data_IF_960293667701
#
_entry.id   IF_960293667701
#
_cell.length_a   1.000
_cell.length_b   1.000
_cell.length_c   1.000
_cell.angle_alpha   90.00
_cell.angle_beta   90.00
_cell.angle_gamma   90.00
#
_symmetry.space_group_name_H-M   'P 1'
#
loop_
_entity.id
_entity.type
_entity.pdbx_description
1 polymer ?
#
# COMPACT_ATOMS: atom_id res chain seq x y z
N UNK A 1 -9.49 9.24 10.81
CA UNK A 1 -10.08 8.12 9.94
C UNK A 1 -11.12 8.48 9.68
N UNK A 2 -11.35 8.77 8.29
CA UNK A 2 -12.38 8.69 7.44
C UNK A 2 -12.63 7.75 6.43
N UNK A 3 -13.80 7.03 5.66
CA UNK A 3 -14.28 5.98 5.14
C UNK A 3 -14.23 6.62 3.58
N UNK A 4 -13.91 6.35 2.69
CA UNK A 4 -13.56 6.54 2.07
C UNK A 4 -14.58 5.24 0.72
N UNK A 5 -15.93 5.31 0.14
CA UNK A 5 -16.32 4.05 -0.28
C UNK A 5 -15.54 4.34 -1.81
N UNK A 6 -15.41 2.83 -1.89
CA UNK A 6 -14.92 2.66 -3.71
C UNK A 6 -16.43 2.62 -4.47
N UNK A 7 -16.26 2.93 -5.69
CA UNK A 7 -17.51 2.94 -6.48
C UNK A 7 -17.60 1.77 -7.15
N UNK A 8 -19.01 0.97 -7.73
CA UNK A 8 -19.15 0.15 -7.89
C UNK A 8 -18.04 -0.61 -9.28
N UNK A 9 -17.39 0.57 -10.09
CA UNK A 9 -16.77 -0.21 -11.20
C UNK A 9 -15.07 -0.41 -10.48
N UNK A 10 -14.37 0.73 -9.34
CA UNK A 10 -13.74 0.40 -8.24
C UNK A 10 -13.71 -1.17 -7.79
N UNK A 11 -15.10 -1.36 -6.98
CA UNK A 11 -15.28 -2.71 -6.79
C UNK A 11 -14.71 -3.62 -7.80
N UNK A 12 -15.47 -3.67 -9.13
CA UNK A 12 -15.64 -4.82 -9.90
C UNK A 12 -14.42 -5.14 -10.51
N UNK A 13 -13.18 -4.70 -10.24
CA UNK A 13 -11.81 -4.45 -10.38
C UNK A 13 -10.93 -5.86 -9.42
N UNK A 14 -11.81 -5.65 -8.19
CA UNK A 14 -10.69 -6.56 -6.72
C UNK A 14 -11.23 -7.94 -7.18
N UNK A 15 -10.55 -8.83 -6.81
CA UNK A 15 -10.33 -10.24 -6.83
C UNK A 15 -11.18 -10.90 -6.04
N UNK A 16 -11.19 -10.20 -4.92
CA UNK A 16 -11.99 -10.45 -3.91
C UNK A 16 -12.80 -9.00 -3.05
N UNK A 17 -14.28 -8.84 -3.77
CA UNK A 17 -14.29 -7.43 -2.91
C UNK A 17 -14.77 -7.37 -1.32
N UNK A 18 -15.39 -8.62 -1.11
CA UNK A 18 -15.52 -8.53 0.31
C UNK A 18 -14.67 -8.51 1.11
N UNK A 19 -13.58 -9.32 0.84
CA UNK A 19 -12.41 -8.66 2.10
C UNK A 19 -11.18 -8.00 1.77
N UNK A 20 -11.50 -7.33 0.12
CA UNK A 20 -11.01 -6.08 -0.14
C UNK A 20 -11.27 -5.20 -0.30
N UNK A 21 -12.59 -4.65 -0.07
CA UNK A 21 -12.86 -3.36 -0.55
C UNK A 21 -13.13 -2.69 1.25
N UNK A 22 -13.43 -3.27 1.58
CA UNK A 22 -13.32 -2.32 3.92
C UNK A 22 -11.92 -2.18 3.68
N UNK A 23 -10.88 -2.31 3.57
CA UNK A 23 -9.44 -2.39 3.35
C UNK A 23 -9.44 -1.44 2.65
N UNK A 24 -9.14 -1.18 1.58
CA UNK A 24 -9.27 -0.47 0.86
C UNK A 24 -10.36 1.14 0.74
N UNK A 25 -11.13 1.22 1.06
CA UNK A 25 -11.86 1.80 1.95
C UNK A 25 -11.62 2.93 2.95
N UNK A 26 -11.09 1.94 4.09
CA UNK A 26 -10.31 2.47 5.23
C UNK A 26 -9.14 3.19 4.98
N UNK A 27 -7.95 2.71 3.93
CA UNK A 27 -7.01 3.23 3.42
C UNK A 27 -7.15 4.43 2.62
N UNK A 28 -8.11 4.11 1.98
CA UNK A 28 -8.76 5.49 0.94
C UNK A 28 -8.51 7.11 1.28
N UNK A 29 -9.41 6.87 3.21
CA UNK A 29 -9.66 8.06 3.49
C UNK A 29 -9.01 8.04 4.75
N UNK A 30 -7.80 7.75 4.91
CA UNK A 30 -6.49 7.81 6.17
C UNK A 30 -5.40 8.98 5.07
N UNK A 31 -5.21 9.86 5.93
CA UNK A 31 -4.94 10.91 5.94
C UNK A 31 -3.21 10.32 5.74
N UNK A 32 -2.24 11.47 4.82
CA UNK A 32 -0.54 10.62 4.98
C UNK A 32 -0.04 10.56 5.96
N UNK A 33 -0.54 11.19 7.18
CA UNK A 33 0.02 10.99 8.53
C UNK A 33 -0.32 9.60 9.59
N UNK A 34 -1.65 9.12 8.87
CA UNK A 34 -2.31 7.85 9.25
C UNK A 34 -1.40 6.68 8.42
N UNK A 35 -1.03 6.80 7.45
CA UNK A 35 -0.63 5.65 6.61
C UNK A 35 1.33 6.06 6.86
N UNK A 36 1.85 6.53 7.05
CA UNK A 36 2.79 6.59 7.88
C UNK A 36 3.35 5.73 9.32
N UNK A 37 2.03 5.62 10.01
CA UNK A 37 2.37 4.66 11.23
C UNK A 37 2.09 3.05 10.50
N UNK A 38 2.13 2.89 9.32
CA UNK A 38 2.31 1.32 9.08
C UNK A 38 3.98 1.14 8.47
N UNK A 39 5.24 2.44 8.71
CA UNK A 39 6.32 2.42 8.55
C UNK A 39 6.98 1.77 9.68
N UNK A 40 6.25 1.64 11.11
CA UNK A 40 6.46 0.87 12.15
C UNK A 40 6.31 -0.71 11.53
N UNK A 41 6.25 -1.45 10.75
CA UNK A 41 5.93 -2.52 10.09
C UNK A 41 6.71 -2.63 9.37
N UNK A 42 7.59 -4.11 8.93
CA UNK A 42 7.92 -4.84 7.90
C UNK A 42 8.12 -6.35 7.75
N UNK A 43 8.03 -6.58 6.13
CA UNK A 43 7.30 -8.12 6.05
C UNK A 43 8.56 -8.80 6.86
N UNK A 44 7.77 -10.21 6.91
CA UNK A 44 8.47 -11.38 7.32
C UNK A 44 9.02 -12.28 6.00
N UNK A 45 8.41 -12.15 5.22
CA UNK A 45 8.52 -12.96 3.58
C UNK A 45 8.66 -11.75 2.79
N UNK A 46 9.76 -11.89 2.27
CA UNK A 46 10.10 -10.65 1.38
C UNK A 46 9.43 -10.69 0.06
N UNK A 47 9.79 -12.33 -0.82
CA UNK A 47 9.01 -12.46 -1.88
C UNK A 47 7.70 -12.41 -2.16
N UNK A 48 6.74 -12.85 -1.09
CA UNK A 48 5.44 -12.47 -0.78
C UNK A 48 5.08 -11.23 -1.10
N UNK A 49 5.84 -10.10 -0.09
CA UNK A 49 5.90 -8.35 -0.39
C UNK A 49 6.22 -7.91 -1.47
N UNK A 50 7.04 -8.21 -2.03
CA UNK A 50 7.43 -8.02 -3.67
C UNK A 50 6.74 -8.49 -4.47
N UNK A 51 6.54 -10.00 -4.52
CA UNK A 51 5.33 -10.57 -5.53
C UNK A 51 4.13 -9.95 -5.77
N UNK A 52 3.35 -9.92 -4.39
CA UNK A 52 2.15 -8.55 -4.72
C UNK A 52 2.32 -7.62 -5.21
N UNK A 53 2.97 -6.51 -4.46
CA UNK A 53 3.45 -5.08 -4.68
C UNK A 53 3.87 -5.39 -6.51
N UNK A 54 4.72 -6.26 -6.79
CA UNK A 54 5.16 -6.23 -8.47
C UNK A 54 3.71 -6.52 -9.23
N UNK A 55 3.40 -7.66 -9.17
CA UNK A 55 2.31 -8.51 -10.43
C UNK A 55 0.75 -8.21 -10.04
N UNK A 56 0.49 -7.64 -8.52
CA UNK A 56 -0.49 -7.11 -8.37
C UNK A 56 -0.91 -5.37 -8.67
N UNK A 57 0.15 -4.93 -7.41
CA UNK A 57 0.26 -3.72 -7.41
C UNK A 57 0.24 -2.72 -8.48
N UNK A 58 1.56 -2.47 -8.46
CA UNK A 58 1.82 -2.01 -9.86
C UNK A 58 1.17 -2.22 -11.35
N UNK A 59 0.65 -3.74 -11.35
CA UNK A 59 0.09 -4.22 -12.75
C UNK A 59 -1.46 -3.22 -12.88
N UNK A 60 -2.12 -3.13 -11.61
CA UNK A 60 -2.95 -2.60 -11.73
C UNK A 60 -3.30 -1.28 -11.68
N UNK A 61 -2.17 -0.67 -10.63
CA UNK A 61 -2.01 0.88 -11.24
C UNK A 61 -1.94 1.40 -12.88
N UNK A 62 -0.90 0.26 -13.26
CA UNK A 62 -0.73 1.03 -14.68
C UNK A 62 -1.98 0.50 -15.27
N UNK A 63 -2.99 -0.08 -15.38
CA UNK A 63 -4.39 -0.69 -16.06
C UNK A 63 -5.42 0.68 -15.68
N UNK A 64 -5.17 1.19 -14.43
CA UNK A 64 -6.06 2.36 -14.13
C UNK A 64 -5.68 3.67 -14.59
N UNK A 65 -4.54 3.90 -14.90
CA UNK A 65 -3.94 5.04 -15.33
C UNK A 65 -4.48 4.51 -17.08
N UNK A 66 -3.84 3.74 -17.56
CA UNK A 66 -4.41 3.80 -19.12
C UNK A 66 -6.11 3.65 -19.57
N UNK A 67 -6.24 3.73 -18.62
CA UNK A 67 -8.33 3.57 -18.79
C UNK A 67 -8.85 4.95 -18.57
N UNK A 68 -8.25 5.82 -17.62
CA UNK A 68 -8.40 7.33 -17.83
C UNK A 68 -8.58 7.66 -19.23
N UNK A 69 -9.85 8.50 -19.22
CA UNK A 69 -10.93 9.63 -19.65
C UNK A 69 -9.73 10.74 -20.64
N UNK A 70 -9.54 9.67 -21.77
CA UNK A 70 -8.21 11.30 -22.49
C UNK A 70 -6.78 10.81 -22.43
N UNK A 71 -6.57 9.74 -21.56
CA UNK A 71 -5.09 8.61 -21.65
C UNK A 71 -5.16 7.89 -22.61
N UNK A 72 -3.75 8.37 -23.40
CA UNK A 72 -3.20 7.26 -24.53
C UNK A 72 -3.09 5.99 -23.85
N UNK A 73 -3.05 4.76 -24.71
CA UNK A 73 -2.92 3.72 -24.32
C UNK A 73 -1.52 2.93 -23.90
N UNK A 74 -0.68 3.84 -24.13
CA UNK A 74 1.07 3.66 -23.44
C UNK A 74 1.08 4.17 -22.18
N UNK A 75 1.01 3.88 -20.86
CA UNK A 75 1.50 4.27 -19.74
C UNK A 75 2.75 4.04 -19.33
N UNK A 76 3.73 5.78 -19.41
CA UNK A 76 5.36 5.09 -19.30
C UNK A 76 5.92 5.10 -18.04
N UNK A 77 7.35 4.65 -17.70
CA UNK A 77 7.65 4.22 -16.20
C UNK A 77 7.61 5.17 -15.83
N UNK A 78 7.92 6.47 -16.62
CA UNK A 78 7.81 8.10 -15.62
C UNK A 78 6.56 8.21 -15.14
N UNK A 79 5.45 8.37 -15.71
CA UNK A 79 4.30 8.10 -15.48
C UNK A 79 3.61 7.65 -14.09
N UNK A 80 3.73 6.18 -14.56
CA UNK A 80 3.47 5.60 -13.25
C UNK A 80 4.29 5.77 -12.14
N UNK A 81 5.30 6.66 -12.06
CA UNK A 81 6.53 6.71 -10.59
C UNK A 81 5.74 7.74 -10.33
N UNK A 82 5.33 9.03 -11.57
CA UNK A 82 4.78 10.05 -10.72
C UNK A 82 3.38 10.32 -10.17
N UNK A 83 2.38 9.06 -10.70
CA UNK A 83 0.91 8.44 -9.99
C UNK A 83 1.36 7.91 -9.29
N UNK A 84 1.83 7.00 -8.44
CA UNK A 84 2.45 6.46 -7.17
C UNK A 84 2.82 7.47 -6.40
N UNK A 85 3.85 8.68 -6.78
CA UNK A 85 4.08 9.48 -5.82
C UNK A 85 2.98 10.52 -5.42
N UNK A 86 2.20 11.15 -6.39
CA UNK A 86 1.12 11.60 -6.14
C UNK A 86 0.34 11.14 -5.44
N UNK A 87 0.13 9.92 -5.69
CA UNK A 87 -1.58 9.78 -4.94
C UNK A 87 -1.01 8.51 -3.48
N UNK A 88 0.49 8.78 -3.48
CA UNK A 88 1.10 7.75 -1.84
C UNK A 88 0.47 6.79 -2.46
N UNK A 89 0.80 6.05 -3.46
CA UNK A 89 0.31 4.57 -3.56
C UNK A 89 1.56 3.19 -2.86
N UNK A 90 2.61 4.00 -2.54
CA UNK A 90 3.42 3.03 -1.80
C UNK A 90 2.53 3.18 0.06
N UNK A 91 2.96 4.03 0.46
CA UNK A 91 2.04 4.05 1.83
C UNK A 91 1.02 3.30 1.95
N UNK A 92 -0.02 3.76 1.01
CA UNK A 92 -1.38 2.85 0.73
C UNK A 92 -1.00 0.88 0.32
N UNK A 93 -0.54 0.76 -0.14
CA UNK A 93 0.28 -0.88 -0.63
C UNK A 93 0.68 -1.16 0.70
N UNK A 94 1.70 -0.42 1.28
CA UNK A 94 2.16 -0.47 3.03
C UNK A 94 1.03 -0.90 3.68
N UNK A 95 0.00 0.07 4.51
CA UNK A 95 -1.01 -0.11 5.09
C UNK A 95 -2.08 -1.08 4.76
N UNK A 96 -2.32 -1.47 3.62
CA UNK A 96 -3.46 -2.62 2.76
C UNK A 96 -2.10 -3.71 3.11
N UNK A 97 -1.14 -3.76 2.67
CA UNK A 97 -0.39 -5.57 3.10
C UNK A 97 -0.53 -5.79 4.63
N UNK A 98 -0.25 -4.86 5.46
CA UNK A 98 -0.26 -4.85 7.10
C UNK A 98 -1.72 -5.31 7.20
N UNK A 99 -2.57 -4.41 6.79
CA UNK A 99 -4.08 -5.03 7.50
C UNK A 99 -4.46 -6.45 6.79
N UNK A 100 -4.19 -6.68 5.33
CA UNK A 100 -4.78 -7.78 5.13
C UNK A 100 -3.65 -9.19 5.09
N UNK A 101 -2.47 -8.87 5.66
CA UNK A 101 -1.54 -10.33 5.91
C UNK A 101 -1.03 -9.78 7.41
N UNK A 102 -1.59 -9.83 8.72
CA UNK A 102 -1.05 -9.52 10.14
C UNK A 102 -0.36 -10.44 10.54
N UNK A 103 -0.41 -11.80 10.18
CA UNK A 103 0.76 -12.69 10.46
C UNK A 103 2.10 -12.11 9.93
N UNK A 104 1.74 -12.14 8.51
CA UNK A 104 3.27 -11.72 7.39
C UNK A 104 4.29 -10.74 7.78
N UNK A 105 3.78 -9.95 8.92
CA UNK A 105 4.28 -8.75 9.13
C UNK A 105 5.04 -8.66 10.44
N UNK A 106 6.04 -8.31 11.16
CA UNK A 106 6.55 -7.66 12.26
C UNK A 106 6.77 -6.13 12.47
N UNK A 107 6.46 -6.18 13.87
CA UNK A 107 7.02 -4.79 14.16
C UNK A 107 8.61 -4.60 13.96
N UNK A 108 9.10 -3.53 13.63
CA UNK A 108 10.58 -3.08 13.60
C UNK A 108 11.22 -2.80 14.74
N UNK A 109 12.12 -3.32 15.29
CA UNK A 109 12.60 -2.95 16.50
C UNK A 109 13.59 -1.77 16.06
N UNK A 110 13.34 -0.96 17.30
CA UNK A 110 14.26 0.53 17.44
C UNK A 110 15.23 0.31 18.09
N UNK A 111 16.66 0.17 17.43
CA UNK A 111 17.77 0.14 17.83
C UNK A 111 18.05 1.07 19.10
N UNK A 112 16.36 1.98 18.77
CA UNK A 112 17.09 3.24 20.19
C UNK A 112 17.25 2.46 21.11
N UNK A 113 17.93 2.31 21.97
CA UNK A 113 17.60 1.79 23.29
C UNK A 113 18.59 0.42 24.08
N UNK A 114 19.86 0.23 23.98
CA UNK A 114 21.11 -0.33 24.35
C UNK A 114 22.31 0.63 24.67
N UNK A 115 22.11 1.67 25.06
CA UNK A 115 23.66 1.99 25.77
C UNK A 115 23.68 1.50 27.61
N UNK A 116 23.98 0.28 27.52
CA UNK A 116 24.41 -0.05 28.81
C UNK A 116 25.55 0.42 29.06
N UNK A 117 24.83 1.64 30.16
CA UNK A 117 25.72 1.96 30.92
C UNK A 117 26.75 1.12 32.12
N UNK A 118 28.10 0.44 31.29
CA UNK A 118 28.97 -0.20 32.14
C UNK A 118 29.49 1.02 32.63
N UNK A 119 28.84 0.75 34.22
CA UNK A 119 29.77 1.32 35.58
C UNK A 119 30.87 0.59 35.64
N UNK A 120 32.37 1.26 36.02
CA UNK A 120 33.41 0.80 36.14
C UNK A 120 34.11 1.81 36.87
#
# INVERSE_FOLDING_TARGET
>A
MRIKPLTPEEKAILDNPDADAPLIEIINGMTYEELKQFDQYTYKDRDHYMGLQRDLWFGKERYLISHRLGHDAEVSSEELVDDINAHKNGERYRAWYVMKFPNMVKRKVSLEGNVETKAA
#
